data_IF_502872539383
#
_entry.id   IF_502872539383
#
_cell.length_a   1.000
_cell.length_b   1.000
_cell.length_c   1.000
_cell.angle_alpha   90.00
_cell.angle_beta   90.00
_cell.angle_gamma   90.00
#
_symmetry.space_group_name_H-M   'P 1'
#
loop_
_entity.id
_entity.type
_entity.pdbx_description
1 polymer ?
#
# COMPACT_ATOMS: atom_id res chain seq x y z
N UNK A 1 3.88 -26.39 27.76
CA UNK A 1 4.50 -25.80 26.80
C UNK A 1 4.30 -25.40 25.66
N UNK A 2 3.39 -24.54 25.38
CA UNK A 2 2.75 -24.53 23.71
C UNK A 2 3.18 -23.39 23.07
N UNK A 3 4.08 -23.43 22.34
CA UNK A 3 4.58 -22.42 21.08
C UNK A 3 3.75 -21.73 20.75
N UNK A 4 3.83 -20.15 21.30
CA UNK A 4 3.35 -19.03 20.46
C UNK A 4 3.46 -19.48 18.66
N UNK A 5 3.14 -19.89 17.81
CA UNK A 5 3.15 -19.73 16.31
C UNK A 5 2.17 -18.20 16.10
N UNK A 6 2.98 -17.58 15.72
CA UNK A 6 2.22 -16.25 15.37
C UNK A 6 1.68 -16.08 13.80
N UNK A 7 -0.06 -15.99 13.90
CA UNK A 7 -0.50 -16.38 12.34
C UNK A 7 -0.39 -15.38 11.66
N UNK A 8 0.48 -14.56 12.00
CA UNK A 8 0.67 -13.57 10.43
C UNK A 8 1.62 -13.93 9.58
N UNK A 9 2.23 -15.18 9.24
CA UNK A 9 2.81 -15.61 8.11
C UNK A 9 1.99 -15.42 6.65
N UNK A 10 2.73 -14.68 5.73
CA UNK A 10 2.04 -14.89 4.13
C UNK A 10 2.97 -15.68 3.64
N UNK A 11 2.08 -16.81 2.66
CA UNK A 11 3.14 -17.41 2.11
C UNK A 11 4.11 -16.65 1.41
N UNK A 12 5.25 -16.55 1.62
CA UNK A 12 6.42 -16.49 1.16
C UNK A 12 6.86 -17.14 -0.01
N UNK A 13 7.12 -16.52 -1.39
CA UNK A 13 7.69 -17.29 -2.69
C UNK A 13 9.00 -17.45 -2.18
N UNK A 14 8.90 -19.02 -2.04
CA UNK A 14 10.46 -19.87 -1.34
C UNK A 14 11.24 -19.43 -2.20
N UNK A 15 10.82 -18.79 -3.50
CA UNK A 15 12.48 -18.80 -4.39
C UNK A 15 12.93 -16.76 -4.71
N UNK A 16 11.63 -16.44 -3.76
CA UNK A 16 12.42 -14.79 -4.11
C UNK A 16 13.28 -14.38 -3.00
N UNK A 17 14.50 -13.98 -3.88
CA UNK A 17 15.86 -13.35 -2.62
C UNK A 17 15.41 -11.52 -2.95
N UNK A 18 15.19 -11.07 -1.84
CA UNK A 18 15.50 -10.13 -1.75
C UNK A 18 16.62 -9.07 -2.65
N UNK A 19 16.61 -7.91 -3.20
CA UNK A 19 17.87 -7.38 -3.82
C UNK A 19 18.99 -6.84 -2.98
N UNK A 20 20.50 -7.06 -2.90
CA UNK A 20 21.21 -6.24 -2.22
C UNK A 20 21.26 -4.63 -1.72
N UNK A 21 20.42 -4.13 -0.94
CA UNK A 21 20.48 -2.76 -0.34
C UNK A 21 21.70 -1.94 -1.02
N UNK A 22 21.34 -0.60 -1.71
CA UNK A 22 21.88 0.12 -2.91
C UNK A 22 21.30 1.03 -2.33
N UNK A 23 22.05 2.16 -2.18
CA UNK A 23 21.63 3.94 -2.15
C UNK A 23 21.20 4.03 -3.89
N UNK A 24 20.41 5.26 -4.00
CA UNK A 24 20.14 6.05 -5.28
C UNK A 24 21.63 6.58 -5.91
N UNK A 25 22.17 7.34 -4.93
CA UNK A 25 23.76 7.29 -5.00
C UNK A 25 24.42 6.34 -5.84
N UNK A 26 24.39 5.31 -5.08
CA UNK A 26 25.28 4.23 -5.91
C UNK A 26 24.80 3.53 -6.77
N UNK A 27 23.43 3.70 -7.01
CA UNK A 27 23.31 3.11 -8.53
C UNK A 27 23.64 3.93 -9.44
N UNK A 28 23.42 5.61 -9.12
CA UNK A 28 23.71 6.36 -10.12
C UNK A 28 25.24 6.89 -10.63
N UNK A 29 26.56 6.46 -9.35
CA UNK A 29 27.41 6.64 -9.48
C UNK A 29 28.29 4.93 -10.06
N UNK A 30 27.44 4.25 -9.88
CA UNK A 30 28.01 3.09 -10.69
C UNK A 30 27.39 2.83 -12.00
N UNK A 31 29.06 2.35 -12.72
CA UNK A 31 28.85 2.17 -14.53
C UNK A 31 28.75 3.56 -14.77
N UNK A 32 29.12 4.54 -14.84
CA UNK A 32 29.49 6.29 -15.32
C UNK A 32 29.96 6.14 -16.32
N UNK A 33 30.49 4.82 -16.98
CA UNK A 33 31.10 4.90 -18.54
C UNK A 33 30.25 4.15 -19.00
N UNK A 34 29.30 3.84 -19.04
CA UNK A 34 28.36 3.23 -19.98
C UNK A 34 27.22 3.82 -20.11
N UNK A 35 27.43 4.68 -20.84
CA UNK A 35 26.17 5.43 -22.02
C UNK A 35 24.62 5.07 -21.70
N UNK A 36 24.64 3.60 -22.44
CA UNK A 36 23.65 2.83 -21.91
C UNK A 36 22.78 2.89 -20.98
N UNK A 37 23.54 2.42 -20.12
CA UNK A 37 22.90 2.09 -18.81
C UNK A 37 22.87 3.32 -17.65
N UNK A 38 23.54 4.45 -17.98
CA UNK A 38 23.05 5.92 -17.62
C UNK A 38 22.05 6.46 -18.23
N UNK A 39 21.56 6.25 -19.48
CA UNK A 39 20.19 6.39 -20.25
C UNK A 39 18.83 5.82 -19.20
N UNK A 40 19.34 4.29 -19.03
CA UNK A 40 18.48 3.51 -18.87
C UNK A 40 18.20 4.15 -17.08
N UNK A 41 19.12 4.32 -16.34
CA UNK A 41 19.24 4.69 -15.06
C UNK A 41 18.20 6.28 -15.00
N UNK A 42 18.83 7.01 -15.64
CA UNK A 42 17.54 8.02 -15.95
C UNK A 42 16.20 8.13 -16.57
N UNK A 43 16.27 7.22 -17.30
CA UNK A 43 14.55 6.82 -17.55
C UNK A 43 13.62 6.41 -16.49
N UNK A 44 14.55 5.90 -15.37
CA UNK A 44 13.71 4.82 -14.42
C UNK A 44 13.75 5.90 -13.32
N UNK A 45 14.41 6.66 -12.91
CA UNK A 45 14.89 7.42 -11.52
C UNK A 45 14.76 8.95 -11.64
N UNK A 46 14.79 9.06 -13.43
CA UNK A 46 14.27 10.56 -13.74
C UNK A 46 15.66 11.73 -13.41
N UNK A 47 15.74 12.47 -13.82
CA UNK A 47 16.82 13.38 -13.95
C UNK A 47 17.97 13.25 -12.58
N UNK A 48 16.73 13.78 -11.56
CA UNK A 48 17.78 14.38 -10.07
C UNK A 48 16.76 13.28 -8.73
N UNK A 49 16.82 11.80 -8.48
CA UNK A 49 16.43 10.93 -7.54
C UNK A 49 16.50 11.46 -6.41
N UNK A 50 18.25 11.60 -6.21
CA UNK A 50 19.09 12.06 -4.58
C UNK A 50 18.05 13.04 -4.06
N UNK A 51 17.78 14.09 -4.93
CA UNK A 51 17.18 14.97 -4.69
C UNK A 51 15.81 15.47 -4.03
N UNK A 52 15.26 14.39 -4.63
CA UNK A 52 13.64 14.16 -4.15
C UNK A 52 13.09 14.18 -2.78
N UNK A 53 12.96 15.27 -2.39
CA UNK A 53 12.12 15.14 -0.53
C UNK A 53 10.62 16.24 -1.10
N UNK A 54 9.77 15.54 -0.41
CA UNK A 54 8.44 16.12 -0.66
C UNK A 54 7.88 16.98 0.38
N UNK A 55 8.24 15.94 1.74
CA UNK A 55 8.09 16.11 3.02
C UNK A 55 9.43 16.22 3.77
N UNK A 56 9.59 17.36 3.87
CA UNK A 56 11.21 17.17 4.52
C UNK A 56 11.22 16.92 6.26
N UNK A 57 10.32 17.06 6.60
CA UNK A 57 9.99 17.22 8.17
C UNK A 57 9.38 15.36 8.58
N UNK A 58 9.20 14.46 7.80
CA UNK A 58 8.79 13.28 7.64
C UNK A 58 10.03 12.52 7.31
N UNK A 59 10.32 11.57 8.02
CA UNK A 59 11.85 10.69 7.92
C UNK A 59 11.46 9.60 7.17
N UNK A 60 10.32 9.29 7.03
CA UNK A 60 9.95 8.59 6.17
C UNK A 60 10.34 8.06 4.71
N UNK A 61 10.75 7.09 3.55
CA UNK A 61 11.02 7.20 2.75
C UNK A 61 9.99 7.27 1.43
N UNK A 62 8.41 6.16 2.55
CA UNK A 62 7.82 6.23 1.65
C UNK A 62 6.12 6.81 2.78
N UNK A 63 5.17 8.09 2.20
CA UNK A 63 4.93 8.76 3.07
C UNK A 63 3.03 8.09 1.90
N UNK A 64 2.68 7.60 2.36
CA UNK A 64 0.86 6.88 2.42
C UNK A 64 -0.09 8.24 2.10
N UNK A 65 -0.53 8.80 1.53
CA UNK A 65 -1.28 9.94 1.67
C UNK A 65 -3.20 9.77 1.67
N UNK A 66 -3.24 9.01 0.69
CA UNK A 66 -4.93 8.63 1.17
C UNK A 66 -4.81 7.06 0.39
N UNK A 67 -6.36 6.75 1.00
CA UNK A 67 -6.75 5.81 0.50
C UNK A 67 -7.91 6.34 -0.45
N UNK A 68 -8.18 5.58 -1.43
CA UNK A 68 -9.49 6.18 -2.17
C UNK A 68 -10.70 4.34 -2.45
N UNK A 69 -11.88 4.41 -1.94
CA UNK A 69 -12.73 3.80 -2.53
C UNK A 69 -13.37 4.16 -3.98
N UNK A 70 -13.03 3.03 -4.56
CA UNK A 70 -13.52 3.36 -5.86
C UNK A 70 -13.94 2.24 -6.49
N UNK A 71 -15.64 2.95 -6.44
CA UNK A 71 -17.03 1.62 -6.53
C UNK A 71 -17.91 1.90 -7.57
N UNK A 72 -18.65 1.14 -8.38
CA UNK A 72 -19.20 1.45 -9.42
C UNK A 72 -20.89 1.84 -8.78
N UNK A 73 -21.11 2.92 -9.72
CA UNK A 73 -22.66 3.40 -9.06
C UNK A 73 -22.48 4.60 -8.65
N UNK A 74 -21.64 4.71 -7.85
CA UNK A 74 -21.11 5.75 -6.63
C UNK A 74 -20.30 6.84 -6.97
N UNK A 75 -19.56 8.16 -6.87
CA UNK A 75 -18.87 9.10 -6.41
C UNK A 75 -17.33 8.56 -5.51
N UNK A 76 -16.45 8.29 -6.10
CA UNK A 76 -15.32 8.14 -5.61
C UNK A 76 -15.00 8.33 -3.83
N UNK A 77 -14.75 7.88 -3.28
CA UNK A 77 -14.40 8.47 -1.50
C UNK A 77 -13.58 8.39 -0.90
N UNK A 78 -12.47 9.22 -0.58
CA UNK A 78 -11.43 9.53 -0.21
C UNK A 78 -11.29 9.91 0.55
N UNK A 79 -9.93 9.19 1.80
CA UNK A 79 -9.56 9.31 3.14
C UNK A 79 -8.05 9.84 3.64
N UNK A 80 -8.13 10.76 4.04
CA UNK A 80 -6.32 11.42 3.93
C UNK A 80 -6.06 10.86 4.75
N UNK A 81 -4.54 9.67 4.55
CA UNK A 81 -4.07 8.88 5.82
C UNK A 81 -2.69 10.70 6.60
N UNK A 82 -2.95 10.82 5.88
CA UNK A 82 -1.89 11.76 6.56
C UNK A 82 -2.27 12.77 8.07
N UNK A 83 -3.93 12.38 8.09
CA UNK A 83 -3.86 13.02 9.88
C UNK A 83 -4.73 11.79 10.50
N UNK A 84 -3.97 11.39 11.61
CA UNK A 84 -4.11 10.71 12.77
C UNK A 84 -5.19 10.62 12.96
N UNK A 85 -5.91 11.73 13.14
CA UNK A 85 -7.79 11.79 13.97
C UNK A 85 -8.69 11.10 12.90
N UNK A 86 -8.15 11.30 11.59
CA UNK A 86 -9.23 10.97 10.63
C UNK A 86 -8.70 9.51 10.32
N UNK A 87 -8.26 8.86 10.68
CA UNK A 87 -8.02 7.44 10.61
C UNK A 87 -8.36 6.87 11.21
N UNK A 88 -8.67 7.40 12.89
CA UNK A 88 -9.47 6.57 14.01
C UNK A 88 -11.28 6.41 13.64
N UNK A 89 -11.76 7.23 12.99
CA UNK A 89 -13.00 6.88 12.08
C UNK A 89 -13.88 6.96 11.32
N UNK A 90 -12.54 6.36 10.33
CA UNK A 90 -12.50 5.65 9.18
C UNK A 90 -13.74 4.87 8.62
N UNK A 91 -14.49 5.09 7.75
CA UNK A 91 -15.45 3.73 7.60
C UNK A 91 -15.83 3.97 5.88
N UNK A 92 -15.85 3.20 4.71
CA UNK A 92 -16.00 2.99 4.10
C UNK A 92 -17.53 2.20 3.60
N UNK A 93 -18.69 2.61 3.15
CA UNK A 93 -20.13 2.20 3.06
C UNK A 93 -19.78 1.09 1.21
N UNK A 94 -19.89 0.03 1.28
CA UNK A 94 -19.99 -0.57 0.29
C UNK A 94 -21.42 -1.31 -0.26
N UNK A 95 -22.08 -0.79 -1.17
CA UNK A 95 -23.43 -1.46 -1.77
C UNK A 95 -23.02 -3.53 -1.64
N UNK A 96 -23.79 -4.12 -1.18
CA UNK A 96 -23.49 -6.07 -1.57
C UNK A 96 -23.68 -5.86 -2.92
N UNK A 97 -22.79 -6.76 -3.87
CA UNK A 97 -22.74 -6.86 -5.25
C UNK A 97 -22.21 -6.09 -6.02
N UNK A 98 -21.69 -5.30 -5.30
CA UNK A 98 -21.28 -4.01 -6.23
C UNK A 98 -19.71 -4.33 -6.25
N UNK A 99 -18.80 -4.00 -7.47
CA UNK A 99 -17.19 -4.08 -7.77
C UNK A 99 -16.64 -3.14 -7.51
N UNK A 100 -15.76 -2.74 -6.69
CA UNK A 100 -15.03 -2.06 -6.20
C UNK A 100 -13.36 -2.14 -6.58
N UNK A 101 -12.43 -1.29 -5.79
CA UNK A 101 -10.94 -1.02 -5.84
C UNK A 101 -10.57 -0.49 -5.13
N UNK A 102 -9.55 -0.40 -4.15
CA UNK A 102 -8.49 0.59 -3.17
C UNK A 102 -7.66 1.18 -4.01
N UNK A 103 -8.20 2.33 -3.99
CA UNK A 103 -6.74 3.15 -4.60
C UNK A 103 -5.68 3.80 -3.31
N UNK A 104 -4.78 3.74 -3.50
CA UNK A 104 -4.02 4.12 -2.31
C UNK A 104 -2.75 5.19 -3.74
N UNK A 105 -2.69 6.58 -2.36
CA UNK A 105 -1.67 7.64 -3.17
C UNK A 105 -0.69 7.62 -1.83
N UNK A 106 0.49 7.65 -2.75
CA UNK A 106 1.65 8.07 -1.98
C UNK A 106 2.70 8.75 -2.41
N UNK A 107 4.00 9.11 -1.80
CA UNK A 107 5.07 9.82 -2.71
C UNK A 107 5.60 8.71 -1.49
N UNK A 108 7.25 8.96 -2.85
CA UNK A 108 8.49 8.02 -2.04
C UNK A 108 9.85 8.94 -2.43
N UNK A 109 10.56 9.33 -1.70
CA UNK A 109 11.24 10.84 -1.35
C UNK A 109 12.33 9.77 -0.39
N UNK A 110 13.74 10.28 -0.73
CA UNK A 110 15.42 10.13 -0.19
C UNK A 110 15.66 8.64 -1.20
N UNK A 111 14.66 7.27 -1.07
CA UNK A 111 15.66 6.31 -1.55
C UNK A 111 14.52 5.72 -2.23
N UNK A 112 15.14 4.91 -3.16
CA UNK A 112 14.13 3.57 -3.44
C UNK A 112 13.43 3.31 -2.61
N UNK A 113 12.25 2.53 -2.51
CA UNK A 113 11.70 1.78 -1.77
C UNK A 113 11.49 0.30 -2.82
N UNK A 114 11.86 -0.84 -2.49
CA UNK A 114 11.69 -2.23 -3.22
C UNK A 114 10.55 -3.01 -2.74
N UNK A 115 9.53 -3.51 -3.14
CA UNK A 115 9.07 -4.88 -3.21
C UNK A 115 8.08 -4.22 -1.61
N UNK A 116 7.57 -2.95 -2.09
CA UNK A 116 6.17 -2.21 -1.25
C UNK A 116 5.34 -3.40 -1.20
N UNK A 117 4.40 -3.62 -0.17
CA UNK A 117 3.23 -4.58 0.10
C UNK A 117 2.47 -3.69 0.71
N UNK A 118 1.09 -3.90 0.72
CA UNK A 118 -0.01 -3.84 1.12
C UNK A 118 -0.55 -4.89 1.69
N UNK A 119 -1.26 -5.39 3.28
CA UNK A 119 -1.54 -6.18 3.81
C UNK A 119 -3.03 -5.85 4.26
N UNK A 120 -4.11 -6.74 3.68
CA UNK A 120 -5.60 -6.50 3.84
C UNK A 120 -5.99 -7.26 4.77
N UNK A 121 -6.29 -7.22 6.15
CA UNK A 121 -7.26 -8.12 7.17
C UNK A 121 -8.64 -7.97 7.58
N UNK A 122 -9.63 -8.52 6.81
CA UNK A 122 -11.02 -8.19 7.33
C UNK A 122 -11.27 -8.67 8.81
N UNK A 123 -12.66 -8.58 8.79
CA UNK A 123 -12.44 -9.19 11.05
C UNK A 123 -14.16 -8.45 10.62
N UNK A 124 -14.77 -9.66 11.55
CA UNK A 124 -15.85 -9.42 11.50
C UNK A 124 -16.27 -10.37 12.92
N UNK A 125 -16.71 -9.66 14.28
CA UNK A 125 -17.15 -9.98 15.74
C UNK A 125 -15.80 -10.58 16.04
N UNK A 126 -14.84 -10.32 15.57
CA UNK A 126 -13.33 -11.01 16.50
C UNK A 126 -12.81 -11.78 15.31
N UNK A 127 -13.59 -12.10 14.40
CA UNK A 127 -13.04 -13.56 13.52
C UNK A 127 -12.16 -13.19 12.09
N UNK A 128 -11.62 -13.65 12.02
CA UNK A 128 -10.93 -12.74 10.59
C UNK A 128 -12.13 -13.91 9.36
N UNK A 129 -12.38 -13.04 8.59
CA UNK A 129 -13.17 -13.29 7.17
C UNK A 129 -12.32 -13.55 6.07
N UNK A 130 -11.28 -12.42 6.16
CA UNK A 130 -10.69 -12.44 5.13
C UNK A 130 -9.51 -11.97 5.48
N UNK A 131 -8.13 -11.95 4.31
CA UNK A 131 -6.68 -12.20 4.42
C UNK A 131 -5.94 -11.95 3.19
N UNK A 132 -5.55 -10.80 2.93
CA UNK A 132 -5.19 -10.90 1.20
C UNK A 132 -3.45 -10.12 1.31
N UNK A 133 -2.58 -10.31 0.76
CA UNK A 133 -1.46 -9.39 0.62
C UNK A 133 -0.90 -8.77 -0.78
N UNK A 134 -1.59 -7.97 -1.44
CA UNK A 134 -1.19 -6.98 -2.58
C UNK A 134 0.29 -6.72 -2.80
N UNK A 135 0.91 -7.05 -3.74
CA UNK A 135 2.49 -6.42 -4.19
C UNK A 135 1.92 -5.20 -4.66
N UNK A 136 2.38 -4.17 -4.15
CA UNK A 136 2.49 -2.76 -4.86
C UNK A 136 3.48 -2.48 -5.96
N UNK A 137 4.66 -2.62 -5.31
CA UNK A 137 5.89 -2.81 -6.40
C UNK A 137 6.89 -2.08 -5.87
N UNK A 138 7.85 -1.55 -6.50
CA UNK A 138 8.92 -0.82 -5.95
C UNK A 138 8.96 0.57 -6.87
N UNK A 139 9.40 2.01 -6.00
CA UNK A 139 9.30 2.68 -6.61
C UNK A 139 10.79 3.39 -6.25
N UNK A 140 11.38 4.93 -7.23
CA UNK A 140 11.98 5.52 -6.79
C UNK A 140 11.45 6.74 -6.42
N UNK A 141 12.26 7.65 -5.56
CA UNK A 141 12.06 8.57 -5.42
C UNK A 141 11.49 9.50 -6.60
N UNK A 142 10.19 10.46 -6.18
CA UNK A 142 9.35 11.33 -7.18
C UNK A 142 8.92 12.18 -6.54
N UNK A 143 8.54 13.30 -7.55
CA UNK A 143 7.95 14.39 -6.70
C UNK A 143 6.63 14.80 -7.37
N UNK A 144 6.33 13.38 -7.92
CA UNK A 144 4.54 13.31 -8.27
C UNK A 144 4.35 12.41 -7.57
N UNK A 145 3.60 12.27 -7.22
CA UNK A 145 2.51 11.78 -6.46
C UNK A 145 1.86 10.29 -7.23
N UNK A 146 2.39 9.02 -6.70
CA UNK A 146 2.46 7.58 -7.28
C UNK A 146 0.76 7.17 -6.56
N UNK A 147 0.50 6.38 -7.26
CA UNK A 147 -0.82 6.08 -6.90
C UNK A 147 -1.12 4.09 -7.36
N UNK A 148 -1.59 3.34 -6.66
CA UNK A 148 -1.97 1.85 -6.75
C UNK A 148 -3.35 1.24 -6.82
N UNK A 149 -3.70 0.63 -7.34
CA UNK A 149 -5.23 0.37 -7.34
C UNK A 149 -5.08 -1.15 -7.19
N UNK A 150 -5.67 -1.79 -6.06
CA UNK A 150 -6.16 -3.14 -5.89
C UNK A 150 -6.74 -3.64 -6.91
N UNK A 151 -6.71 -4.94 -7.24
CA UNK A 151 -7.32 -6.02 -8.09
C UNK A 151 -8.99 -5.70 -8.35
N UNK A 152 -9.70 -5.67 -9.12
CA UNK A 152 -11.27 -5.85 -9.26
C UNK A 152 -12.03 -6.65 -7.87
N UNK A 153 -12.58 -6.35 -6.88
CA UNK A 153 -13.31 -7.06 -5.83
C UNK A 153 -14.78 -6.94 -5.64
N UNK A 154 -15.72 -7.78 -5.85
CA UNK A 154 -16.86 -7.65 -5.75
C UNK A 154 -17.61 -8.09 -4.19
N UNK A 155 -17.92 -6.67 -3.49
CA UNK A 155 -18.64 -6.85 -2.23
C UNK A 155 -19.76 -8.23 -2.08
N UNK A 156 -19.21 -9.29 -1.05
CA UNK A 156 -20.18 -10.38 -0.70
C UNK A 156 -21.85 -9.82 -0.82
N UNK A 157 -22.65 -10.69 -1.25
CA UNK A 157 -24.27 -10.36 -1.03
C UNK A 157 -25.15 -11.31 -0.40
N UNK A 158 -26.23 -10.62 0.24
CA UNK A 158 -27.17 -11.57 0.96
C UNK A 158 -26.93 -11.46 2.01
N UNK A 159 -28.05 -11.08 3.07
CA UNK A 159 -28.25 -10.91 4.59
C UNK A 159 -27.28 -10.95 5.72
N UNK A 160 -26.71 -12.67 5.34
CA UNK A 160 -26.10 -13.06 5.98
C UNK A 160 -24.37 -12.14 6.25
N UNK A 161 -24.02 -11.46 5.16
CA UNK A 161 -23.13 -10.72 4.86
C UNK A 161 -22.60 -9.03 4.59
N UNK A 162 -24.44 -8.47 5.26
CA UNK A 162 -24.43 -7.26 5.40
C UNK A 162 -23.98 -7.07 7.25
N UNK A 163 -23.61 -5.86 7.09
CA UNK A 163 -22.96 -5.24 8.29
C UNK A 163 -21.84 -4.59 8.21
N UNK A 164 -20.77 -4.44 9.40
CA UNK A 164 -19.59 -3.98 9.96
C UNK A 164 -18.69 -4.87 9.81
N UNK A 165 -17.18 -4.50 9.16
CA UNK A 165 -16.64 -5.45 8.86
C UNK A 165 -15.35 -4.56 9.85
N UNK A 166 -14.43 -4.88 10.43
CA UNK A 166 -13.24 -4.07 10.99
C UNK A 166 -12.03 -4.85 9.78
N UNK A 167 -11.61 -3.66 8.95
CA UNK A 167 -10.50 -3.84 8.03
C UNK A 167 -8.70 -3.17 9.28
N UNK A 168 -8.28 -4.16 8.79
CA UNK A 168 -7.05 -4.04 9.48
C UNK A 168 -5.46 -3.92 8.33
N UNK A 169 -5.26 -2.49 7.95
CA UNK A 169 -4.46 -2.32 6.78
C UNK A 169 -2.82 -2.08 7.35
N UNK A 170 -1.94 -2.72 6.33
CA UNK A 170 -0.40 -2.16 6.77
C UNK A 170 0.12 -2.21 5.70
N UNK A 171 1.30 -1.63 5.42
CA UNK A 171 2.32 -1.03 4.23
C UNK A 171 3.62 -1.54 4.72
N UNK A 172 4.48 -2.15 4.06
CA UNK A 172 5.63 -2.85 4.42
C UNK A 172 6.26 -2.76 3.27
N UNK A 173 7.81 -2.84 3.28
CA UNK A 173 8.61 -3.11 2.24
C UNK A 173 9.03 -4.35 2.09
N UNK A 174 10.11 -4.61 1.08
CA UNK A 174 11.17 -5.95 1.41
C UNK A 174 12.44 -5.91 2.40
N UNK A 175 12.58 -4.71 3.23
CA UNK A 175 13.35 -4.53 4.42
C UNK A 175 12.99 -5.13 5.81
N UNK A 176 11.41 -4.88 5.56
CA UNK A 176 10.83 -5.44 6.72
C UNK A 176 10.16 -3.93 7.11
N UNK A 177 10.58 -2.79 6.89
CA UNK A 177 9.95 -1.29 7.56
C UNK A 177 8.50 -1.32 7.75
N UNK A 178 7.92 -1.10 8.67
CA UNK A 178 6.17 -0.23 8.65
C UNK A 178 6.35 0.97 8.69
N UNK A 179 5.65 1.16 7.21
CA UNK A 179 5.41 2.85 6.93
C UNK A 179 4.38 2.96 7.21
N UNK A 180 2.90 2.11 6.98
CA UNK A 180 1.88 2.96 8.48
C UNK A 180 1.18 1.81 8.47
N UNK A 181 0.16 1.38 9.43
CA UNK A 181 -0.71 0.55 10.14
C UNK A 181 -1.82 1.47 10.77
N UNK A 182 -3.04 0.96 10.53
CA UNK A 182 -4.33 1.21 11.08
C UNK A 182 -5.36 -0.25 10.50
N UNK A 183 -6.31 1.05 11.28
CA UNK A 183 -7.67 -0.07 11.03
C UNK A 183 -8.66 1.07 10.92
N UNK A 184 -9.80 0.50 9.88
CA UNK A 184 -11.45 1.70 9.69
C UNK A 184 -12.12 0.34 9.60
N UNK A 185 -13.36 0.82 8.95
CA UNK A 185 -14.91 0.28 8.82
C UNK A 185 -15.21 0.13 7.58
N UNK A 186 -15.27 -1.17 7.31
CA UNK A 186 -16.04 -1.26 5.84
C UNK A 186 -17.32 -1.49 6.24
N UNK A 187 -18.64 -1.21 5.36
CA UNK A 187 -19.55 -1.25 6.00
C UNK A 187 -20.21 -2.22 4.73
N UNK A 188 -20.87 -3.17 4.46
CA UNK A 188 -21.60 -3.94 3.79
C UNK A 188 -23.84 -3.53 3.82
N UNK A 189 -23.41 -3.10 2.54
CA UNK A 189 -25.07 -2.69 2.76
C UNK A 189 -26.16 -2.58 1.58
N UNK A 190 -27.11 -3.05 1.70
CA UNK A 190 -28.15 -3.27 0.41
C UNK A 190 -28.02 -2.08 -0.01
N UNK A 191 -28.11 -1.22 0.00
CA UNK A 191 -27.91 0.26 -1.04
C UNK A 191 -26.76 0.94 -0.37
N UNK A 192 -26.68 2.03 -1.26
CA UNK A 192 -25.36 2.90 -1.03
C UNK A 192 -25.54 4.01 0.26
#
# INVERSE_FOLDING_TARGET
MSGNISDDEVPVNVNYRKPEKKSVNEIIDADKGDESLNKYKQTLLGSAPSQVIVEPHNPNHVIIKSITLVADGRPEVTMDLSNPKAIESANFSVKEGAHYRLRFNFFVQREIVTGLKYFHKVSRHGITVDKETYMVGSYAPKTELQSYQTPLEEAPSGMMHRGKYKVKSKFVDDDGNCILEWTWTLEISKDW
#
